data_IF_654068178335
#
_entry.id   IF_654068178335
#
_cell.length_a   1.000
_cell.length_b   1.000
_cell.length_c   1.000
_cell.angle_alpha   90.00
_cell.angle_beta   90.00
_cell.angle_gamma   90.00
#
_symmetry.space_group_name_H-M   'P 1'
#
loop_
_entity.id
_entity.type
_entity.pdbx_description
1 polymer ?
#
# COMPACT_ATOMS: atom_id res chain seq x y z
N UNK A 1 25.46 -28.39 7.31
CA UNK A 1 25.94 -26.61 7.72
C UNK A 1 24.72 -26.13 7.11
N UNK A 2 24.04 -24.97 8.17
CA UNK A 2 23.11 -24.25 7.09
C UNK A 2 24.58 -22.42 7.60
N UNK A 3 23.75 -21.99 6.10
CA UNK A 3 24.36 -20.94 6.06
C UNK A 3 23.61 -19.58 5.95
N UNK A 4 23.86 -18.63 6.69
CA UNK A 4 23.82 -17.17 6.87
C UNK A 4 24.57 -15.90 6.87
N UNK A 5 24.00 -15.16 6.50
CA UNK A 5 24.80 -13.73 6.23
C UNK A 5 24.19 -12.55 6.23
N UNK A 6 24.54 -11.99 6.16
CA UNK A 6 24.84 -10.08 6.45
C UNK A 6 24.68 -9.75 5.71
N UNK A 7 23.91 -8.75 5.10
CA UNK A 7 24.01 -7.39 4.14
C UNK A 7 23.65 -6.41 4.66
N UNK A 8 25.03 -5.69 4.11
CA UNK A 8 25.27 -4.30 4.60
C UNK A 8 23.99 -3.42 3.72
N UNK A 9 23.72 -1.66 4.52
CA UNK A 9 22.98 -1.01 3.48
C UNK A 9 23.47 -0.61 2.73
N UNK A 10 24.44 -0.74 2.21
CA UNK A 10 25.62 -0.26 0.69
C UNK A 10 25.35 -1.58 0.08
N UNK A 11 24.26 -3.34 0.43
CA UNK A 11 24.40 -4.47 -0.40
C UNK A 11 25.91 -5.13 -0.45
N UNK A 12 27.06 -5.54 0.74
CA UNK A 12 27.49 -6.27 0.41
C UNK A 12 27.38 -7.27 1.61
N UNK A 13 27.93 -8.26 1.31
CA UNK A 13 27.14 -9.54 1.54
C UNK A 13 28.33 -9.67 2.21
N UNK A 14 28.46 -10.53 3.27
CA UNK A 14 29.09 -11.25 4.45
C UNK A 14 28.48 -12.48 5.26
N UNK A 15 29.05 -13.43 5.08
CA UNK A 15 29.36 -14.67 5.61
C UNK A 15 29.11 -14.83 7.32
N UNK A 16 27.68 -15.34 8.13
CA UNK A 16 27.84 -15.34 9.32
C UNK A 16 28.18 -16.31 9.56
N UNK A 17 29.09 -16.72 10.94
CA UNK A 17 29.72 -17.60 11.69
C UNK A 17 29.07 -17.51 13.51
N UNK A 18 28.95 -18.36 13.80
CA UNK A 18 28.67 -18.31 15.33
C UNK A 18 29.48 -17.43 16.02
N UNK A 19 28.96 -16.41 16.83
CA UNK A 19 29.94 -15.37 17.22
C UNK A 19 30.02 -13.82 16.86
N UNK A 20 29.45 -13.85 15.36
CA UNK A 20 29.75 -12.76 14.55
C UNK A 20 28.64 -11.86 15.07
N UNK A 21 29.36 -10.61 15.39
CA UNK A 21 27.86 -9.26 15.89
C UNK A 21 27.06 -8.71 14.11
N UNK A 22 25.68 -8.94 14.64
CA UNK A 22 25.30 -8.26 13.26
C UNK A 22 25.14 -6.68 13.76
N UNK A 23 24.80 -5.47 13.08
CA UNK A 23 25.14 -4.14 13.11
C UNK A 23 23.41 -3.95 12.94
N UNK A 24 22.87 -2.86 13.39
CA UNK A 24 21.65 -2.28 13.14
C UNK A 24 21.45 -1.89 12.10
N UNK A 25 22.39 -1.65 10.64
CA UNK A 25 22.34 -1.18 9.56
C UNK A 25 22.13 -2.89 8.74
N UNK A 26 22.41 -4.00 9.24
CA UNK A 26 22.48 -5.22 8.64
C UNK A 26 20.98 -6.01 8.51
N UNK A 27 21.02 -6.90 7.12
CA UNK A 27 20.12 -7.39 7.08
C UNK A 27 20.38 -9.37 7.13
N UNK A 28 19.84 -10.14 8.12
CA UNK A 28 20.41 -11.66 7.93
C UNK A 28 19.71 -12.14 7.00
N UNK A 29 20.25 -13.40 6.50
CA UNK A 29 19.70 -14.11 5.05
C UNK A 29 20.34 -15.17 5.61
N UNK A 30 19.08 -16.11 5.53
CA UNK A 30 19.11 -17.66 6.13
C UNK A 30 19.40 -18.73 4.83
N UNK A 31 19.75 -19.65 4.75
CA UNK A 31 19.64 -20.61 3.87
C UNK A 31 18.61 -21.25 3.89
N UNK A 32 17.66 -22.15 3.07
CA UNK A 32 16.41 -23.10 3.27
C UNK A 32 16.98 -24.13 4.23
N UNK A 33 15.92 -24.36 5.63
CA UNK A 33 16.31 -25.05 6.61
C UNK A 33 17.33 -24.72 7.54
N UNK A 34 17.70 -24.04 7.14
CA UNK A 34 19.16 -23.04 8.29
C UNK A 34 18.39 -22.50 9.28
N UNK A 35 18.55 -23.05 10.66
CA UNK A 35 17.97 -22.14 12.16
C UNK A 35 19.14 -21.07 12.21
N UNK A 36 18.77 -19.99 12.67
CA UNK A 36 20.01 -18.77 13.10
C UNK A 36 19.10 -18.47 14.79
N UNK A 37 19.91 -18.50 15.59
CA UNK A 37 19.35 -17.87 17.15
C UNK A 37 20.26 -16.55 17.27
N UNK A 38 19.45 -15.51 17.43
CA UNK A 38 19.70 -14.14 17.43
C UNK A 38 19.54 -14.04 19.20
N UNK A 39 20.76 -13.48 20.19
CA UNK A 39 20.43 -13.02 21.47
C UNK A 39 20.93 -11.84 21.69
N UNK A 40 19.59 -10.74 21.88
CA UNK A 40 19.49 -9.66 22.11
C UNK A 40 20.20 -9.18 23.48
N UNK A 41 21.30 -10.00 24.13
CA UNK A 41 21.65 -9.52 25.41
C UNK A 41 20.92 -8.64 26.40
N UNK A 42 19.47 -9.05 26.41
CA UNK A 42 18.49 -8.66 27.18
C UNK A 42 17.69 -10.32 27.86
N UNK A 43 18.32 -11.41 27.66
CA UNK A 43 17.85 -12.62 27.49
C UNK A 43 16.59 -12.79 27.04
N UNK A 44 16.76 -12.02 25.83
CA UNK A 44 15.89 -12.38 24.53
C UNK A 44 16.39 -13.40 23.33
N UNK A 45 15.76 -14.41 23.14
CA UNK A 45 16.23 -15.07 21.99
C UNK A 45 15.39 -15.24 20.68
N UNK A 46 15.71 -15.24 19.59
CA UNK A 46 15.01 -14.99 18.77
C UNK A 46 15.45 -16.20 17.59
N UNK A 47 14.28 -17.27 17.28
CA UNK A 47 15.17 -18.44 16.47
C UNK A 47 14.39 -18.02 15.04
N UNK A 48 14.87 -17.94 14.17
CA UNK A 48 14.92 -17.74 12.54
C UNK A 48 14.96 -19.08 11.90
N UNK A 49 14.09 -20.13 11.11
CA UNK A 49 13.88 -21.45 10.40
C UNK A 49 13.60 -20.88 9.22
N UNK A 50 14.75 -21.17 8.01
CA UNK A 50 14.61 -20.41 6.48
C UNK A 50 13.90 -21.36 5.71
N UNK A 51 12.59 -21.55 6.03
CA UNK A 51 11.25 -21.67 5.73
C UNK A 51 10.39 -20.83 6.25
N UNK A 52 10.35 -19.66 6.99
CA UNK A 52 9.23 -18.51 7.61
C UNK A 52 9.70 -17.45 7.43
N UNK A 53 9.30 -16.44 6.81
CA UNK A 53 8.79 -15.45 7.28
C UNK A 53 8.29 -14.96 8.55
N UNK A 54 9.09 -13.92 9.32
CA UNK A 54 8.73 -13.76 10.71
C UNK A 54 8.89 -12.19 10.55
N UNK A 55 7.85 -11.06 10.16
CA UNK A 55 7.91 -9.72 11.23
C UNK A 55 7.94 -9.79 12.48
N UNK A 56 9.16 -9.08 12.87
CA UNK A 56 9.24 -8.86 14.33
C UNK A 56 8.21 -7.38 14.66
N UNK A 57 7.22 -7.50 14.69
CA UNK A 57 6.12 -6.80 15.29
C UNK A 57 4.56 -7.75 15.97
N UNK A 58 4.52 -8.63 16.04
CA UNK A 58 3.12 -9.47 16.26
C UNK A 58 3.23 -10.18 17.67
N UNK A 59 4.07 -10.05 18.40
CA UNK A 59 4.26 -10.45 19.78
C UNK A 59 3.70 -9.19 20.55
N UNK A 60 2.70 -8.29 20.41
CA UNK A 60 2.11 -7.23 21.39
C UNK A 60 1.15 -7.54 21.96
N UNK A 61 -0.26 -8.51 21.07
CA UNK A 61 -1.25 -8.65 20.99
C UNK A 61 -1.76 -9.96 21.30
N UNK A 62 -1.48 -10.58 21.94
CA UNK A 62 -1.90 -12.14 22.44
C UNK A 62 -1.68 -12.04 24.10
N UNK A 63 -2.11 -11.52 25.01
CA UNK A 63 -3.13 -11.72 26.51
C UNK A 63 -4.14 -10.66 26.87
N UNK A 64 -4.89 -10.96 26.39
CA UNK A 64 -6.13 -10.93 27.21
C UNK A 64 -5.84 -12.69 28.12
N UNK A 65 -5.74 -12.08 29.34
CA UNK A 65 -6.11 -13.57 30.25
C UNK A 65 -7.60 -13.26 30.97
N UNK A 66 -8.34 -14.19 31.68
CA UNK A 66 -8.55 -14.13 32.58
C UNK A 66 -8.06 -14.62 33.79
N UNK A 67 -8.08 -13.84 34.83
CA UNK A 67 -8.08 -14.37 35.82
C UNK A 67 -7.29 -15.18 36.66
N UNK A 68 -6.52 -15.03 37.83
CA UNK A 68 -5.89 -15.43 38.57
C UNK A 68 -6.69 -16.58 39.93
N UNK A 69 -5.89 -17.61 40.02
CA UNK A 69 -6.17 -18.18 42.01
C UNK A 69 -4.96 -18.62 41.89
N UNK A 70 -4.09 -18.49 43.40
CA UNK A 70 -3.24 -18.88 44.30
C UNK A 70 -2.42 -20.52 44.09
N UNK A 71 -1.27 -20.54 44.39
CA UNK A 71 -0.50 -20.94 45.18
C UNK A 71 -0.91 -21.78 46.43
N UNK A 72 0.16 -23.09 46.38
CA UNK A 72 1.74 -23.04 46.91
C UNK A 72 2.07 -24.65 46.88
N UNK A 73 3.83 -24.52 47.10
CA UNK A 73 4.23 -25.18 46.74
C UNK A 73 4.76 -26.36 47.56
N UNK A 74 6.11 -26.95 48.15
CA UNK A 74 7.27 -27.05 47.77
C UNK A 74 8.66 -28.48 47.51
N UNK A 75 9.19 -27.91 46.87
CA UNK A 75 10.67 -28.83 47.26
C UNK A 75 11.75 -29.47 46.44
N UNK A 76 12.79 -29.44 46.62
CA UNK A 76 14.32 -28.73 46.34
C UNK A 76 15.55 -30.07 45.67
N UNK A 77 16.69 -29.94 44.88
CA UNK A 77 17.69 -30.64 45.47
C UNK A 77 18.68 -31.05 44.00
N UNK A 78 19.62 -29.76 43.66
CA UNK A 78 21.21 -30.02 43.93
C UNK A 78 21.53 -31.37 43.06
N UNK A 79 22.96 -31.35 42.57
CA UNK A 79 23.84 -30.71 41.64
C UNK A 79 24.71 -31.64 41.21
N UNK A 80 25.32 -31.28 39.67
CA UNK A 80 26.46 -31.82 39.32
C UNK A 80 26.92 -31.38 37.81
N UNK A 81 28.19 -30.84 38.20
CA UNK A 81 29.02 -30.23 37.18
C UNK A 81 29.62 -31.59 36.57
N UNK A 82 31.31 -31.08 35.54
CA UNK A 82 30.73 -30.50 34.44
C UNK A 82 31.30 -31.01 33.32
N UNK A 83 32.43 -30.54 31.69
CA UNK A 83 33.05 -30.52 31.06
C UNK A 83 33.72 -31.83 30.70
N UNK A 84 33.73 -32.20 29.37
CA UNK A 84 34.92 -31.68 28.58
C UNK A 84 34.73 -32.93 27.22
N UNK A 85 35.71 -31.93 25.80
CA UNK A 85 35.81 -31.94 24.55
C UNK A 85 36.60 -32.68 24.02
N UNK A 86 36.42 -33.52 22.44
CA UNK A 86 37.28 -33.94 21.41
C UNK A 86 36.98 -34.17 20.24
N UNK A 87 37.03 -33.77 18.95
CA UNK A 87 37.89 -33.85 17.70
C UNK A 87 38.11 -35.19 17.33
N UNK A 88 38.10 -35.68 16.41
CA UNK A 88 38.41 -34.52 15.02
C UNK A 88 38.24 -35.79 13.37
N UNK A 89 38.48 -35.04 12.54
CA UNK A 89 38.67 -35.26 11.26
C UNK A 89 37.62 -36.45 10.53
N UNK A 90 37.23 -36.67 9.57
CA UNK A 90 37.82 -37.04 8.07
C UNK A 90 37.30 -36.55 6.70
N UNK A 91 38.33 -36.40 6.01
CA UNK A 91 38.41 -35.42 4.58
C UNK A 91 38.13 -36.21 3.29
N UNK A 92 37.41 -35.08 2.69
CA UNK A 92 37.34 -35.19 0.88
C UNK A 92 36.64 -36.36 0.01
N UNK A 93 36.00 -36.18 -0.93
CA UNK A 93 35.97 -34.78 -2.02
C UNK A 93 34.68 -35.20 -2.70
N UNK A 94 34.43 -34.31 -3.82
CA UNK A 94 33.72 -34.46 -5.02
C UNK A 94 31.94 -34.46 -5.10
N UNK A 95 31.89 -33.76 -6.28
CA UNK A 95 32.17 -32.64 -7.03
C UNK A 95 30.56 -32.28 -7.70
N UNK A 96 30.40 -31.04 -8.11
CA UNK A 96 29.51 -30.06 -9.14
C UNK A 96 27.56 -30.33 -9.32
N UNK A 97 27.04 -29.73 -9.16
CA UNK A 97 26.44 -29.40 -10.48
C UNK A 97 25.73 -27.71 -9.69
N UNK A 98 24.89 -27.24 -10.61
CA UNK A 98 25.03 -25.96 -11.60
C UNK A 98 23.28 -25.57 -10.83
N UNK A 99 23.22 -23.90 -10.91
CA UNK A 99 22.04 -23.40 -10.72
C UNK A 99 21.03 -23.80 -9.83
N UNK A 100 20.33 -22.40 -9.08
CA UNK A 100 20.35 -20.84 -9.26
C UNK A 100 19.76 -20.14 -8.24
N UNK A 101 20.75 -18.49 -8.41
CA UNK A 101 20.51 -17.67 -7.75
C UNK A 101 19.10 -17.08 -7.37
N UNK A 102 18.38 -16.67 -6.31
CA UNK A 102 17.68 -15.56 -5.90
C UNK A 102 17.69 -15.29 -4.87
N UNK A 103 17.95 -13.59 -5.03
CA UNK A 103 18.11 -13.30 -3.69
C UNK A 103 16.70 -12.13 -3.75
N UNK A 104 16.17 -11.86 -2.88
CA UNK A 104 14.94 -10.88 -2.14
C UNK A 104 15.90 -9.88 -1.49
N UNK A 105 15.70 -8.65 -2.24
CA UNK A 105 15.66 -7.24 -0.68
C UNK A 105 14.21 -6.89 -0.26
N UNK A 106 14.71 -7.20 1.31
CA UNK A 106 13.06 -6.11 1.57
C UNK A 106 13.52 -4.63 2.62
N UNK A 107 13.20 -4.01 2.45
CA UNK A 107 13.40 -2.21 3.18
C UNK A 107 12.86 -2.47 4.00
N UNK A 108 13.19 -2.75 5.53
CA UNK A 108 12.21 -1.92 6.72
C UNK A 108 12.73 -0.88 7.14
N UNK A 109 11.81 -0.02 7.46
CA UNK A 109 12.01 1.74 8.11
C UNK A 109 11.66 1.37 9.41
N UNK A 110 13.02 1.68 9.87
CA UNK A 110 13.32 2.78 11.39
C UNK A 110 12.08 2.19 12.22
N UNK A 111 12.40 1.02 13.44
CA UNK A 111 12.02 1.40 14.61
C UNK A 111 13.22 1.89 15.88
N UNK A 112 13.12 2.94 16.41
CA UNK A 112 14.38 3.49 17.24
C UNK A 112 13.31 3.71 18.80
N UNK A 113 13.56 2.71 19.82
CA UNK A 113 13.57 3.45 21.14
C UNK A 113 14.42 3.08 21.93
N UNK A 114 15.03 4.50 22.33
CA UNK A 114 15.63 5.11 23.12
C UNK A 114 17.01 5.17 23.72
N UNK A 115 17.81 4.22 23.16
CA UNK A 115 19.13 3.76 23.66
C UNK A 115 20.15 3.61 22.55
N UNK A 116 20.05 3.01 21.90
CA UNK A 116 20.71 3.37 20.76
C UNK A 116 22.07 2.61 20.30
N UNK A 117 23.20 2.01 21.53
CA UNK A 117 24.05 1.58 22.16
C UNK A 117 24.33 0.01 22.06
N UNK A 118 23.61 -0.97 22.04
CA UNK A 118 23.06 -2.04 22.87
C UNK A 118 23.43 -3.48 21.58
N UNK A 119 24.21 -3.91 20.81
CA UNK A 119 24.60 -5.10 19.89
C UNK A 119 24.32 -6.18 20.14
N UNK A 120 23.38 -6.58 19.28
CA UNK A 120 22.81 -8.09 19.22
C UNK A 120 23.88 -9.23 19.00
N UNK A 121 24.50 -10.43 19.60
CA UNK A 121 25.16 -10.94 19.48
C UNK A 121 24.60 -12.50 19.32
N UNK A 122 25.11 -13.23 18.02
CA UNK A 122 24.72 -14.37 17.27
C UNK A 122 25.08 -15.70 18.48
N UNK A 123 24.28 -16.33 18.82
CA UNK A 123 24.68 -17.49 20.29
C UNK A 123 24.85 -18.48 19.81
N UNK A 124 24.35 -18.56 18.70
CA UNK A 124 24.35 -20.54 18.32
C UNK A 124 24.29 -20.44 16.92
N UNK A 125 24.17 -21.52 16.06
CA UNK A 125 23.94 -22.09 14.75
C UNK A 125 24.04 -24.05 15.11
N UNK A 126 22.79 -24.13 15.06
CA UNK A 126 22.59 -25.55 14.83
C UNK A 126 21.84 -26.77 13.90
N UNK A 127 21.93 -27.41 13.43
CA UNK A 127 21.02 -27.88 12.25
C UNK A 127 20.11 -29.30 12.33
N UNK A 128 18.98 -29.34 12.73
CA UNK A 128 18.30 -29.66 13.77
C UNK A 128 17.37 -30.51 12.22
N UNK A 129 18.60 -32.11 11.99
CA UNK A 129 17.66 -32.79 11.37
C UNK A 129 16.64 -34.21 12.06
N UNK A 130 15.17 -33.78 11.12
CA UNK A 130 14.14 -34.31 11.73
C UNK A 130 14.71 -35.83 11.31
N UNK A 131 14.26 -36.92 12.00
CA UNK A 131 15.02 -38.38 11.25
C UNK A 131 13.73 -38.99 10.57
N UNK A 132 13.60 -39.35 9.39
CA UNK A 132 12.28 -39.91 8.47
C UNK A 132 12.02 -40.71 8.92
N UNK A 133 11.03 -41.17 10.44
CA UNK A 133 10.15 -42.34 10.44
C UNK A 133 9.20 -42.62 9.73
N UNK A 134 9.73 -43.30 8.70
CA UNK A 134 9.12 -44.47 7.68
C UNK A 134 9.62 -45.72 8.03
N UNK A 135 8.51 -45.99 9.63
CA UNK A 135 8.33 -47.51 9.34
C UNK A 135 7.13 -48.68 8.19
N UNK A 136 8.11 -48.58 7.24
CA UNK A 136 7.39 -49.86 6.17
C UNK A 136 6.90 -50.87 6.80
N UNK A 137 5.66 -51.58 6.51
CA UNK A 137 4.78 -52.74 7.23
C UNK A 137 5.59 -53.57 6.35
N UNK A 138 6.34 -54.99 6.75
CA UNK A 138 6.69 -56.24 6.04
C UNK A 138 5.92 -57.00 5.58
N UNK A 139 5.40 -56.64 4.45
CA UNK A 139 4.63 -57.62 3.51
C UNK A 139 5.72 -58.19 2.86
N UNK A 140 5.51 -59.63 3.11
CA UNK A 140 6.42 -60.58 2.75
C UNK A 140 5.77 -60.98 1.36
N UNK A 141 6.30 -60.82 0.20
CA UNK A 141 6.61 -61.37 -0.95
C UNK A 141 7.23 -62.42 -1.37
N UNK A 142 6.04 -63.80 -0.64
CA UNK A 142 6.07 -64.80 -1.26
C UNK A 142 6.11 -64.94 -3.27
N UNK A 143 7.49 -65.04 -3.66
CA UNK A 143 7.01 -65.34 -5.40
C UNK A 143 6.19 -66.25 -5.73
N UNK A 144 4.99 -65.62 -6.48
CA UNK A 144 4.65 -67.10 -7.61
C UNK A 144 4.55 -66.09 -8.57
N UNK A 145 4.70 -66.41 -9.90
CA UNK A 145 5.15 -65.44 -11.01
C UNK A 145 3.72 -66.91 -11.92
N UNK A 146 2.89 -65.51 -12.33
CA UNK A 146 1.90 -66.04 -13.61
C UNK A 146 0.93 -64.95 -13.25
N UNK A 147 0.64 -63.98 -14.21
CA UNK A 147 -0.64 -63.86 -15.18
C UNK A 147 0.04 -62.83 -15.85
N UNK A 148 -0.43 -62.80 -17.42
CA UNK A 148 -0.26 -61.98 -18.54
C UNK A 148 -1.25 -60.68 -18.49
N UNK A 149 -0.98 -59.40 -18.60
CA UNK A 149 -1.57 -58.50 -19.61
C UNK A 149 -2.89 -57.83 -18.40
N UNK A 150 -2.64 -56.34 -18.94
CA UNK A 150 -3.28 -55.78 -19.75
C UNK A 150 -4.42 -54.62 -18.19
N UNK A 151 -3.33 -53.35 -17.77
CA UNK A 151 -3.94 -52.28 -17.12
C UNK A 151 -2.88 -51.38 -16.69
N UNK A 152 -3.04 -50.43 -17.89
CA UNK A 152 -2.49 -49.35 -17.83
C UNK A 152 -2.25 -48.34 -16.47
N UNK A 153 -1.03 -48.26 -15.67
CA UNK A 153 -1.14 -47.66 -14.33
C UNK A 153 -1.03 -46.02 -14.91
N UNK A 154 -2.23 -45.42 -15.43
CA UNK A 154 -2.15 -44.31 -15.40
C UNK A 154 -1.16 -43.43 -13.84
N UNK A 155 -0.03 -42.93 -14.28
CA UNK A 155 0.25 -42.35 -13.72
C UNK A 155 -0.32 -40.69 -13.69
N UNK A 156 -1.23 -40.51 -13.41
CA UNK A 156 -1.91 -39.36 -13.03
C UNK A 156 -0.65 -38.12 -12.60
N UNK A 157 -0.14 -37.62 -13.44
CA UNK A 157 1.04 -36.51 -13.16
C UNK A 157 0.28 -35.54 -11.67
N UNK A 158 1.33 -35.35 -10.93
CA UNK A 158 1.04 -34.63 -10.07
C UNK A 158 1.18 -33.02 -10.69
N UNK A 159 0.04 -32.24 -10.40
CA UNK A 159 -0.25 -31.34 -10.62
C UNK A 159 0.88 -30.07 -10.87
N UNK A 160 1.10 -30.01 -11.92
CA UNK A 160 2.01 -29.16 -12.62
C UNK A 160 1.85 -27.58 -11.47
N UNK A 161 2.71 -27.30 -10.61
CA UNK A 161 2.60 -26.54 -10.05
C UNK A 161 2.25 -24.81 -10.55
N UNK A 162 1.13 -24.26 -10.36
CA UNK A 162 1.14 -23.27 -11.43
C UNK A 162 1.20 -22.45 -9.89
N UNK A 163 1.31 -21.26 -10.85
CA UNK A 163 1.93 -20.01 -10.04
C UNK A 163 0.77 -18.90 -10.86
N UNK A 164 -0.46 -18.41 -9.93
CA UNK A 164 -1.41 -17.95 -10.99
C UNK A 164 -1.16 -16.54 -10.24
N UNK A 165 -1.44 -15.42 -11.21
CA UNK A 165 -1.59 -14.55 -11.06
C UNK A 165 -2.49 -13.39 -11.35
N UNK A 166 -2.28 -12.01 -10.52
CA UNK A 166 -3.73 -11.46 -10.76
C UNK A 166 -2.84 -10.15 -11.07
N UNK A 167 -3.55 -8.90 -11.71
CA UNK A 167 -2.89 -7.55 -12.21
C UNK A 167 -4.45 -6.53 -11.53
N UNK A 168 -3.86 -5.66 -10.60
CA UNK A 168 -5.32 -4.57 -10.17
C UNK A 168 -4.93 -3.67 -11.06
N UNK A 169 -5.98 -2.81 -11.52
CA UNK A 169 -6.05 -1.09 -11.85
C UNK A 169 -7.04 -0.67 -11.57
N UNK A 170 -6.69 0.89 -10.98
CA UNK A 170 -7.98 1.29 -10.44
C UNK A 170 -8.36 2.45 -11.80
N UNK A 171 -9.45 2.58 -12.20
CA UNK A 171 -9.46 3.27 -13.69
C UNK A 171 -10.48 4.63 -13.37
N UNK A 172 -10.46 5.40 -14.26
CA UNK A 172 -11.35 6.75 -14.23
C UNK A 172 -11.01 7.99 -13.34
N UNK A 173 -9.31 7.84 -13.00
CA UNK A 173 -8.83 8.65 -12.08
C UNK A 173 -7.80 9.88 -12.95
N UNK A 174 -8.50 10.65 -14.52
CA UNK A 174 -8.13 11.25 -15.36
C UNK A 174 -6.97 11.15 -15.82
N UNK A 175 -6.33 12.15 -16.53
CA UNK A 175 -5.27 12.11 -17.18
C UNK A 175 -3.90 12.52 -15.97
N UNK A 176 -4.29 12.97 -14.70
CA UNK A 176 -3.97 13.64 -13.94
C UNK A 176 -3.25 12.44 -12.33
N UNK A 177 -3.86 11.50 -12.80
CA UNK A 177 -3.73 10.22 -11.86
C UNK A 177 -4.74 10.52 -10.74
N UNK A 178 -5.15 11.72 -10.31
CA UNK A 178 -5.88 12.01 -9.03
C UNK A 178 -7.36 11.94 -9.42
N UNK A 179 -8.35 11.44 -8.17
CA UNK A 179 -9.42 11.32 -8.24
C UNK A 179 -9.93 12.33 -7.32
N UNK A 180 -10.83 13.26 -8.59
CA UNK A 180 -11.87 14.68 -8.13
C UNK A 180 -12.91 14.13 -7.99
N UNK A 181 -13.77 15.37 -7.48
CA UNK A 181 -14.88 15.14 -6.92
C UNK A 181 -16.07 14.47 -7.75
N UNK A 182 -15.50 14.74 -8.51
CA UNK A 182 -16.63 14.08 -10.06
C UNK A 182 -16.32 13.10 -10.82
N UNK A 183 -15.20 12.58 -10.52
CA UNK A 183 -14.64 11.45 -11.06
C UNK A 183 -14.93 10.28 -10.21
N UNK A 184 -14.97 10.31 -8.59
CA UNK A 184 -15.60 9.44 -7.94
C UNK A 184 -17.24 9.25 -7.94
N UNK A 185 -17.51 8.35 -8.45
CA UNK A 185 -18.91 8.09 -8.54
C UNK A 185 -19.85 8.65 -7.83
N UNK A 186 -21.23 9.34 -8.18
CA UNK A 186 -22.55 9.60 -7.44
C UNK A 186 -22.47 8.46 -5.97
N UNK A 187 -22.23 7.30 -5.74
CA UNK A 187 -22.50 6.15 -5.24
C UNK A 187 -21.15 6.60 -3.96
N UNK A 188 -20.09 7.19 -4.11
CA UNK A 188 -19.09 7.35 -3.36
C UNK A 188 -18.10 6.34 -4.07
N UNK A 189 -17.72 6.22 -5.13
CA UNK A 189 -16.90 4.23 -5.02
C UNK A 189 -16.18 4.87 -6.52
N UNK A 190 -15.10 4.28 -7.06
CA UNK A 190 -14.20 4.29 -8.02
C UNK A 190 -14.30 3.33 -8.90
N UNK A 191 -14.64 2.33 -10.00
CA UNK A 191 -14.11 1.37 -10.79
C UNK A 191 -12.85 1.29 -10.71
N UNK A 192 -12.52 -0.26 -10.46
CA UNK A 192 -11.49 -1.45 -10.77
C UNK A 192 -11.47 -2.47 -11.73
N UNK A 193 -10.90 -2.63 -12.05
CA UNK A 193 -10.49 -3.52 -13.20
C UNK A 193 -9.32 -4.72 -12.55
N UNK A 194 -9.88 -5.98 -12.49
CA UNK A 194 -8.94 -7.05 -12.20
C UNK A 194 -8.83 -8.27 -12.89
N UNK A 195 -7.53 -8.39 -13.49
CA UNK A 195 -7.07 -9.02 -14.84
C UNK A 195 -6.28 -10.06 -14.21
N UNK A 196 -6.42 -11.28 -14.58
CA UNK A 196 -6.46 -12.73 -14.46
C UNK A 196 -5.46 -13.46 -15.19
N UNK A 197 -3.92 -13.64 -14.92
CA UNK A 197 -3.49 -14.26 -16.15
C UNK A 197 -3.55 -15.57 -16.38
N UNK A 198 -2.91 -16.16 -17.40
CA UNK A 198 -3.11 -17.78 -18.03
C UNK A 198 -3.07 -18.85 -17.14
N UNK A 199 -2.51 -18.95 -16.36
CA UNK A 199 -1.89 -19.81 -15.43
C UNK A 199 -3.09 -19.76 -13.88
N UNK A 200 -4.22 -18.70 -14.00
CA UNK A 200 -5.69 -18.88 -13.33
C UNK A 200 -6.61 -19.81 -13.85
N UNK A 201 -7.30 -20.41 -12.94
CA UNK A 201 -8.01 -21.53 -13.74
C UNK A 201 -9.41 -21.27 -12.88
N UNK A 202 -10.68 -21.58 -13.66
CA UNK A 202 -11.93 -21.65 -12.83
C UNK A 202 -11.65 -22.74 -11.34
N UNK A 203 -12.27 -22.20 -10.52
CA UNK A 203 -12.54 -22.97 -8.86
C UNK A 203 -11.17 -22.55 -8.05
N UNK A 204 -10.06 -21.84 -8.77
CA UNK A 204 -8.91 -20.81 -8.02
C UNK A 204 -9.90 -19.82 -6.88
N UNK A 205 -9.48 -20.09 -5.95
CA UNK A 205 -10.50 -18.34 -4.90
C UNK A 205 -9.61 -16.98 -5.41
N UNK A 206 -10.13 -16.14 -5.67
CA UNK A 206 -9.99 -14.86 -6.25
C UNK A 206 -10.74 -13.63 -4.68
N UNK A 207 -10.07 -13.29 -4.06
CA UNK A 207 -10.41 -12.12 -3.31
C UNK A 207 -9.61 -10.89 -2.98
N UNK A 208 -11.03 -10.00 -2.95
CA UNK A 208 -10.48 -8.22 -3.17
C UNK A 208 -10.58 -7.43 -1.96
N UNK A 209 -10.24 -6.93 -1.56
CA UNK A 209 -9.82 -6.07 -0.43
C UNK A 209 -9.88 -4.35 -0.65
N UNK A 210 -10.51 -4.06 -0.17
CA UNK A 210 -10.06 -2.28 -0.26
C UNK A 210 -8.44 -2.04 0.60
N UNK A 211 -7.57 -0.49 0.75
CA UNK A 211 -7.14 -0.59 1.76
C UNK A 211 -7.10 -0.50 2.76
N UNK A 212 -8.51 -0.83 3.91
CA UNK A 212 -8.96 -0.66 4.89
C UNK A 212 -9.36 -2.69 5.21
N UNK A 213 -8.77 -3.15 4.52
CA UNK A 213 -8.95 -4.65 4.30
C UNK A 213 -10.57 -5.13 4.45
N UNK A 214 -11.57 -4.60 4.40
CA UNK A 214 -12.60 -5.35 3.89
C UNK A 214 -13.24 -5.66 2.63
N UNK A 215 -13.55 -6.92 2.77
CA UNK A 215 -13.55 -7.64 1.71
C UNK A 215 -14.70 -7.04 0.66
N UNK A 216 -14.00 -7.02 -0.40
CA UNK A 216 -15.34 -5.88 -1.81
C UNK A 216 -15.30 -7.51 -2.88
N UNK A 217 -14.98 -8.91 -2.56
CA UNK A 217 -15.24 -9.53 -3.33
C UNK A 217 -14.47 -10.93 -2.53
N UNK A 218 -14.96 -12.27 -2.23
CA UNK A 218 -14.28 -13.69 -2.12
C UNK A 218 -15.22 -14.63 -2.68
N UNK A 219 -14.83 -15.22 -3.70
CA UNK A 219 -15.38 -16.58 -4.33
C UNK A 219 -14.49 -16.82 -5.48
N UNK A 220 -14.57 -18.19 -5.93
CA UNK A 220 -13.70 -19.03 -6.76
C UNK A 220 -14.08 -17.84 -8.12
N UNK A 221 -12.83 -18.16 -8.88
CA UNK A 221 -13.00 -17.91 -10.30
C UNK A 221 -14.20 -18.46 -11.47
N UNK A 222 -14.28 -18.05 -11.92
CA UNK A 222 -15.53 -18.53 -12.43
C UNK A 222 -14.77 -17.89 -14.71
N UNK A 223 -15.51 -18.65 -15.64
CA UNK A 223 -15.35 -18.55 -16.98
C UNK A 223 -15.15 -16.70 -17.34
N UNK A 224 -15.93 -16.30 -16.61
CA UNK A 224 -16.17 -14.99 -17.23
C UNK A 224 -15.30 -14.06 -16.97
N UNK A 225 -14.46 -14.25 -14.98
CA UNK A 225 -13.89 -13.55 -14.85
C UNK A 225 -12.72 -13.93 -15.87
N UNK A 226 -12.00 -15.10 -16.25
CA UNK A 226 -10.98 -15.25 -17.26
C UNK A 226 -11.19 -14.65 -18.30
N UNK A 227 -12.23 -14.64 -19.23
CA UNK A 227 -12.43 -14.05 -20.15
C UNK A 227 -12.88 -12.86 -20.30
N UNK A 228 -13.09 -11.50 -19.19
CA UNK A 228 -14.10 -10.59 -19.38
C UNK A 228 -13.07 -9.73 -17.91
N UNK A 229 -12.05 -10.07 -16.85
CA UNK A 229 -12.10 -9.84 -15.86
C UNK A 229 -12.89 -9.62 -15.23
N UNK A 230 -12.69 -9.05 -13.75
CA UNK A 230 -13.40 -9.18 -12.81
C UNK A 230 -13.53 -7.15 -13.01
N UNK A 231 -15.06 -6.47 -12.89
CA UNK A 231 -15.01 -5.40 -12.03
C UNK A 231 -15.38 -5.07 -10.76
N UNK A 232 -15.00 -3.91 -10.10
CA UNK A 232 -15.38 -4.03 -8.96
C UNK A 232 -15.88 -2.70 -8.28
N UNK A 233 -16.26 -1.80 -7.75
CA UNK A 233 -16.64 -0.75 -7.03
C UNK A 233 -15.99 -0.35 -6.08
N UNK A 234 -14.76 0.53 -5.61
CA UNK A 234 -14.23 0.82 -4.59
C UNK A 234 -14.50 1.70 -4.16
N UNK A 235 -15.14 1.69 -3.11
CA UNK A 235 -15.58 2.73 -1.90
C UNK A 235 -14.25 3.96 -1.42
N UNK A 236 -15.11 5.23 -1.63
CA UNK A 236 -14.07 6.53 -1.58
C UNK A 236 -14.49 7.03 -0.40
N UNK A 237 -14.13 6.88 1.16
CA UNK A 237 -14.77 8.09 2.17
C UNK A 237 -14.16 9.48 1.73
N UNK A 238 -15.05 10.02 2.40
CA UNK A 238 -14.99 11.66 1.92
C UNK A 238 -13.37 12.40 3.18
N UNK A 239 -12.68 13.07 2.06
CA UNK A 239 -11.69 13.79 2.75
C UNK A 239 -10.71 12.09 2.85
N UNK A 240 -10.71 11.22 2.29
CA UNK A 240 -9.24 10.14 2.14
C UNK A 240 -8.85 10.82 1.25
N UNK A 241 -6.81 10.11 1.67
CA UNK A 241 -5.86 11.36 0.70
C UNK A 241 -5.77 10.26 -0.56
N UNK A 242 -6.28 9.23 -0.07
CA UNK A 242 -5.71 8.24 -1.18
C UNK A 242 -6.80 7.17 -1.37
N UNK A 243 -7.12 6.06 -2.53
CA UNK A 243 -7.82 4.94 -2.70
C UNK A 243 -6.76 3.98 -2.56
N UNK A 244 -7.30 2.54 -2.20
CA UNK A 244 -6.23 1.65 -2.08
C UNK A 244 -7.18 0.56 -2.98
N UNK A 245 -6.82 -0.69 -3.74
CA UNK A 245 -7.10 -2.08 -4.09
C UNK A 245 -6.13 -3.09 -3.72
N UNK A 246 -6.62 -4.03 -3.12
CA UNK A 246 -5.92 -5.35 -3.42
C UNK A 246 -6.19 -6.17 -4.03
N UNK A 247 -5.76 -7.55 -5.06
CA UNK A 247 -6.23 -8.33 -4.85
C UNK A 247 -5.34 -9.33 -5.01
N UNK A 248 -5.87 -10.69 -4.48
CA UNK A 248 -5.15 -11.89 -4.32
C UNK A 248 -5.80 -13.28 -5.38
N UNK A 249 -5.08 -14.17 -5.80
CA UNK A 249 -5.54 -15.29 -6.30
C UNK A 249 -4.67 -16.47 -5.54
N UNK A 250 -5.66 -17.75 -4.99
CA UNK A 250 -4.72 -18.90 -4.89
C UNK A 250 -5.40 -20.02 -5.29
N UNK A 251 -4.56 -20.98 -5.37
CA UNK A 251 -5.13 -22.13 -6.02
C UNK A 251 -5.73 -22.92 -4.90
N UNK A 252 -6.23 -24.17 -4.93
CA UNK A 252 -6.56 -24.94 -4.08
C UNK A 252 -4.95 -25.92 -3.26
N UNK A 253 -4.31 -26.04 -3.68
CA UNK A 253 -2.52 -25.94 -3.39
C UNK A 253 -2.79 -25.34 -2.50
N UNK A 254 -2.95 -23.74 -2.56
CA UNK A 254 -2.47 -23.13 -1.45
C UNK A 254 -1.29 -21.81 -2.05
N UNK A 255 -1.21 -22.39 -3.79
CA UNK A 255 0.17 -21.51 -4.26
C UNK A 255 -0.58 -19.95 -5.08
N UNK A 256 -0.06 -18.65 -4.81
CA UNK A 256 -1.13 -18.00 -5.44
C UNK A 256 -0.03 -16.54 -5.85
N UNK A 257 -1.01 -15.94 -5.94
CA UNK A 257 0.16 -14.01 -6.51
C UNK A 257 -1.35 -13.13 -5.88
N UNK A 258 -0.84 -11.95 -6.05
CA UNK A 258 -0.92 -11.00 -5.35
C UNK A 258 -0.67 -9.84 -5.97
N UNK A 259 -1.82 -8.35 -6.00
CA UNK A 259 -1.22 -7.76 -6.33
C UNK A 259 -2.04 -6.44 -5.95
N UNK A 260 -1.82 -4.92 -6.36
CA UNK A 260 -2.42 -4.00 -5.53
C UNK A 260 -2.14 -2.74 -6.72
N UNK A 261 -3.13 -1.63 -6.74
CA UNK A 261 -3.63 -0.46 -6.80
C UNK A 261 -3.94 0.37 -5.92
N UNK A 262 -3.16 1.91 -6.39
CA UNK A 262 -3.57 2.86 -5.50
C UNK A 262 -3.18 4.21 -6.07
N UNK A 263 -4.35 5.18 -5.73
CA UNK A 263 -4.22 6.46 -6.68
C UNK A 263 -5.06 7.66 -5.01
N UNK A 264 -4.31 8.82 -5.38
CA UNK A 264 -4.16 9.42 -4.89
C UNK A 264 -5.75 10.58 -4.93
N UNK A 265 -6.36 10.85 -3.94
CA UNK A 265 -7.93 11.22 -4.19
C UNK A 265 -7.62 12.82 -3.61
N UNK A 266 -8.21 13.71 -4.63
CA UNK A 266 -8.56 14.97 -3.69
C UNK A 266 -10.08 15.65 -3.85
N UNK A 267 -10.96 15.51 -3.38
CA UNK A 267 -12.12 15.37 -3.38
C UNK A 267 -12.67 16.48 -2.64
N UNK A 268 -12.01 17.63 -2.78
CA UNK A 268 -12.35 18.82 -1.67
C UNK A 268 -12.07 20.10 -2.82
N UNK A 269 -13.64 20.73 -3.31
CA UNK A 269 -14.01 21.57 -4.05
C UNK A 269 -13.57 23.06 -3.44
N UNK A 270 -12.41 23.71 -4.48
CA UNK A 270 -11.83 25.24 -3.82
C UNK A 270 -13.29 26.32 -4.07
N UNK A 271 -13.46 27.23 -3.24
CA UNK A 271 -14.63 27.90 -2.88
C UNK A 271 -14.23 29.09 -3.41
N UNK A 272 -15.01 30.21 -3.38
CA UNK A 272 -15.22 31.58 -4.02
C UNK A 272 -16.13 32.20 -3.81
N UNK A 273 -15.96 33.11 -3.70
CA UNK A 273 -16.33 34.45 -3.53
C UNK A 273 -17.00 35.45 -3.92
N UNK A 274 -17.67 36.17 -4.67
CA UNK A 274 -17.48 37.82 -5.65
C UNK A 274 -18.34 38.57 -5.24
N UNK A 275 -17.77 39.57 -5.42
CA UNK A 275 -18.94 41.08 -4.59
C UNK A 275 -18.41 42.48 -5.28
N UNK A 276 -19.33 42.62 -6.13
CA UNK A 276 -18.94 44.41 -7.33
C UNK A 276 -19.50 45.17 -5.69
N UNK A 277 -18.24 46.28 -5.68
CA UNK A 277 -18.01 47.09 -4.58
C UNK A 277 -18.48 48.40 -5.46
N UNK A 278 -18.40 49.41 -4.44
CA UNK A 278 -18.66 50.71 -4.70
C UNK A 278 -20.15 51.70 -5.28
N UNK A 279 -21.33 50.60 -5.27
CA UNK A 279 -22.82 51.11 -5.44
C UNK A 279 -23.89 51.48 -4.50
N UNK A 280 -22.91 52.42 -3.79
CA UNK A 280 -23.35 52.92 -2.54
C UNK A 280 -24.17 52.02 -1.20
N UNK A 281 -25.29 52.37 -0.55
CA UNK A 281 -26.04 51.87 -0.19
C UNK A 281 -27.77 51.62 -0.56
N UNK A 282 -28.13 52.18 -1.73
CA UNK A 282 -29.13 51.84 -2.50
C UNK A 282 -28.58 50.31 -3.42
N UNK A 283 -27.55 50.56 -3.76
CA UNK A 283 -27.22 48.89 -4.88
C UNK A 283 -27.15 49.37 -5.94
N UNK A 284 -27.25 50.55 -6.63
CA UNK A 284 -26.94 50.92 -8.03
C UNK A 284 -26.16 51.34 -8.45
N UNK A 285 -25.52 51.58 -9.21
CA UNK A 285 -24.24 52.54 -9.60
C UNK A 285 -24.79 53.65 -10.49
N UNK A 286 -24.15 54.83 -9.91
CA UNK A 286 -24.61 56.33 -10.85
C UNK A 286 -23.16 56.56 -11.75
N UNK A 287 -23.20 57.48 -12.34
CA UNK A 287 -22.39 58.44 -12.75
C UNK A 287 -20.94 58.61 -12.45
N UNK A 288 -21.50 58.76 -11.17
CA UNK A 288 -20.22 59.22 -10.10
C UNK A 288 -19.48 58.12 -9.10
N UNK A 289 -20.37 56.93 -9.30
CA UNK A 289 -19.32 55.49 -8.29
C UNK A 289 -18.75 54.84 -9.40
N UNK A 290 -19.44 55.10 -10.86
CA UNK A 290 -18.29 54.59 -12.00
C UNK A 290 -17.00 55.14 -11.84
N UNK A 291 -16.04 54.33 -12.08
CA UNK A 291 -14.76 54.72 -12.04
C UNK A 291 -14.36 55.82 -13.17
N UNK A 292 -13.23 56.71 -12.70
CA UNK A 292 -12.96 57.82 -13.65
C UNK A 292 -12.41 57.05 -15.03
N UNK A 293 -11.97 55.70 -15.00
CA UNK A 293 -11.47 54.77 -15.99
C UNK A 293 -12.55 53.79 -16.41
N UNK A 294 -13.75 54.33 -16.39
CA UNK A 294 -15.19 53.52 -16.86
C UNK A 294 -15.33 52.34 -16.22
N UNK A 295 -14.91 52.00 -14.69
CA UNK A 295 -14.78 50.56 -14.26
C UNK A 295 -15.18 50.61 -13.04
N UNK A 296 -15.80 49.80 -12.47
CA UNK A 296 -16.05 49.52 -10.63
C UNK A 296 -15.03 48.06 -10.34
N UNK A 297 -14.78 48.25 -9.20
CA UNK A 297 -14.04 46.98 -7.90
C UNK A 297 -14.51 45.78 -8.27
N UNK A 298 -14.59 44.79 -8.17
CA UNK A 298 -15.34 43.67 -7.80
C UNK A 298 -14.10 42.91 -6.79
N UNK A 299 -14.33 42.37 -5.44
CA UNK A 299 -13.73 41.74 -4.54
C UNK A 299 -13.97 40.38 -4.88
N UNK A 300 -12.99 39.67 -4.99
CA UNK A 300 -13.30 38.05 -4.70
C UNK A 300 -12.29 37.51 -3.86
N UNK A 301 -12.79 36.90 -2.92
CA UNK A 301 -12.82 36.26 -1.80
C UNK A 301 -12.56 34.59 -2.16
N UNK A 302 -11.00 33.89 -1.38
CA UNK A 302 -11.19 32.53 -1.19
C UNK A 302 -11.87 32.21 -0.35
N UNK A 303 -12.37 31.04 -0.04
CA UNK A 303 -12.39 29.51 1.24
C UNK A 303 -11.07 29.12 1.44
N UNK A 304 -10.94 28.43 2.41
CA UNK A 304 -9.80 27.47 3.34
C UNK A 304 -9.48 26.19 2.48
N UNK A 305 -10.16 25.65 1.41
CA UNK A 305 -9.74 24.77 0.60
C UNK A 305 -8.91 25.45 -0.64
N UNK A 306 -8.88 26.73 -1.01
CA UNK A 306 -7.97 26.93 -1.95
C UNK A 306 -6.19 26.92 -1.49
N UNK A 307 -5.73 26.34 -2.63
CA UNK A 307 -4.17 26.37 -2.36
C UNK A 307 -3.79 27.87 -3.05
N UNK A 308 -2.36 28.11 -3.11
CA UNK A 308 -1.34 28.34 -3.79
C UNK A 308 -1.38 27.54 -4.99
N UNK A 309 -1.05 28.01 -6.60
CA UNK A 309 -1.67 27.46 -7.38
C UNK A 309 -2.67 27.08 -8.19
N UNK A 310 -4.13 26.99 -7.39
CA UNK A 310 -5.23 27.42 -8.02
C UNK A 310 -5.32 28.18 -9.22
N UNK A 311 -5.94 27.76 -9.96
CA UNK A 311 -6.72 28.83 -10.96
C UNK A 311 -7.47 29.50 -11.06
N UNK A 312 -7.63 30.72 -11.20
CA UNK A 312 -8.35 31.92 -10.69
C UNK A 312 -9.00 32.34 -11.91
N UNK A 313 -10.00 32.47 -12.52
CA UNK A 313 -10.46 33.25 -14.08
C UNK A 313 -11.66 34.10 -13.23
N UNK A 314 -11.74 35.13 -13.85
CA UNK A 314 -12.79 36.16 -13.72
C UNK A 314 -12.69 36.89 -14.95
N UNK A 315 -14.51 36.90 -15.17
CA UNK A 315 -14.94 37.48 -16.40
C UNK A 315 -15.78 38.68 -16.00
N UNK A 316 -16.08 39.49 -17.45
CA UNK A 316 -17.16 40.15 -17.43
C UNK A 316 -18.68 39.20 -17.59
N UNK A 317 -19.52 40.26 -17.50
CA UNK A 317 -21.06 39.61 -18.22
C UNK A 317 -21.25 39.63 -19.59
N UNK A 318 -20.13 39.85 -20.56
CA UNK A 318 -19.83 39.26 -21.65
C UNK A 318 -18.65 38.36 -22.09
N UNK A 319 -18.89 37.76 -20.84
CA UNK A 319 -17.63 36.81 -20.59
C UNK A 319 -16.05 36.93 -20.86
N UNK A 320 -15.84 38.44 -21.05
CA UNK A 320 -14.32 38.22 -21.21
C UNK A 320 -13.52 38.53 -20.12
N UNK A 321 -12.05 37.53 -19.90
CA UNK A 321 -11.35 37.50 -18.93
C UNK A 321 -10.54 38.97 -18.64
N UNK A 322 -11.19 39.16 -17.29
CA UNK A 322 -10.86 40.01 -16.67
C UNK A 322 -9.27 40.07 -16.10
N UNK A 323 -9.08 38.39 -15.41
CA UNK A 323 -8.09 37.86 -15.03
C UNK A 323 -7.79 36.31 -15.23
N UNK A 324 -6.87 35.81 -15.61
CA UNK A 324 -7.14 34.62 -15.39
C UNK A 324 -5.55 34.06 -14.77
N UNK A 325 -4.89 33.43 -13.87
CA UNK A 325 -3.74 33.32 -13.32
C UNK A 325 -3.83 32.20 -12.40
N UNK A 326 -2.81 31.52 -11.82
CA UNK A 326 -2.21 30.83 -9.94
C UNK A 326 -2.61 31.59 -8.95
N UNK A 327 -3.32 31.45 -7.93
CA UNK A 327 -3.82 31.84 -6.79
C UNK A 327 -2.48 32.00 -5.76
N UNK A 328 -2.05 32.98 -5.70
CA UNK A 328 -0.84 33.64 -4.80
C UNK A 328 -1.08 33.42 -3.05
N UNK A 329 -0.43 33.52 -2.10
CA UNK A 329 -0.56 33.42 -0.81
C UNK A 329 -1.51 34.97 -0.90
N UNK A 330 -0.81 35.84 -1.43
CA UNK A 330 -1.41 37.70 -1.25
C UNK A 330 -2.51 37.20 -1.55
N UNK A 331 -3.32 36.65 -2.11
CA UNK A 331 -4.71 36.65 -2.71
C UNK A 331 -5.37 35.60 -1.67
N UNK A 332 -4.61 34.79 -1.03
CA UNK A 332 -5.04 34.00 0.01
C UNK A 332 -5.17 34.60 1.48
N UNK A 333 -4.32 35.76 1.08
CA UNK A 333 -4.36 36.82 3.01
C UNK A 333 -5.11 37.77 2.32
N UNK A 334 -5.64 38.22 1.41
CA UNK A 334 -6.36 40.09 1.16
C UNK A 334 -7.50 39.87 0.37
N UNK A 335 -7.42 38.04 -0.59
CA UNK A 335 -8.35 38.41 -1.76
C UNK A 335 -7.85 39.24 -3.09
N UNK A 336 -8.58 39.37 -4.17
CA UNK A 336 -8.00 39.49 -5.08
C UNK A 336 -9.38 40.58 -5.70
N UNK A 337 -8.43 41.96 -5.87
CA UNK A 337 -9.94 42.89 -6.31
C UNK A 337 -9.40 42.91 -7.63
N UNK A 338 -10.56 42.62 -9.04
CA UNK A 338 -10.03 43.15 -10.06
C UNK A 338 -11.19 44.76 -10.73
N UNK A 339 -10.92 44.96 -11.64
CA UNK A 339 -12.02 46.48 -12.30
C UNK A 339 -12.76 45.67 -13.34
N UNK A 340 -14.17 45.77 -13.34
CA UNK A 340 -14.99 45.44 -14.06
C UNK A 340 -15.22 46.33 -14.91
N UNK A 341 -15.55 46.40 -16.02
CA UNK A 341 -15.68 47.58 -17.05
C UNK A 341 -17.16 48.01 -17.32
N UNK A 342 -17.76 49.16 -17.14
CA UNK A 342 -19.11 49.25 -17.43
C UNK A 342 -19.17 50.22 -19.07
N UNK A 343 -19.59 49.62 -19.76
CA UNK A 343 -20.28 50.53 -20.66
C UNK A 343 -20.97 51.05 -20.89
N UNK A 344 -21.06 52.68 -21.73
CA UNK A 344 -21.93 53.44 -21.79
C UNK A 344 -23.13 52.71 -21.98
N UNK A 345 -24.38 53.29 -21.17
CA UNK A 345 -25.81 52.69 -21.27
C UNK A 345 -26.17 50.99 -21.27
N UNK A 346 -24.84 50.53 -20.34
CA UNK A 346 -25.05 49.09 -19.56
C UNK A 346 -25.89 49.36 -18.44
N UNK A 347 -26.83 48.56 -18.33
CA UNK A 347 -28.23 49.05 -17.85
C UNK A 347 -27.56 47.61 -16.32
N UNK A 348 -26.96 46.68 -16.29
CA UNK A 348 -26.24 46.10 -15.37
C UNK A 348 -24.90 45.57 -15.41
N UNK A 349 -24.08 45.59 -14.28
CA UNK A 349 -22.62 45.18 -14.24
C UNK A 349 -22.86 43.51 -13.84
N UNK A 350 -22.34 42.95 -14.40
CA UNK A 350 -21.82 41.27 -13.94
C UNK A 350 -20.67 40.65 -13.88
N UNK A 351 -20.20 39.99 -13.24
CA UNK A 351 -18.57 39.72 -12.91
C UNK A 351 -18.94 38.05 -12.39
N UNK A 352 -18.05 37.17 -12.94
CA UNK A 352 -18.42 35.71 -12.37
C UNK A 352 -16.55 35.28 -11.86
N UNK A 353 -16.93 34.82 -11.43
CA UNK A 353 -15.32 34.23 -10.72
C UNK A 353 -15.44 32.48 -11.19
N UNK A 354 -14.30 31.70 -11.60
CA UNK A 354 -14.37 30.39 -11.25
C UNK A 354 -13.23 29.95 -10.52
N UNK A 355 -12.77 28.85 -9.77
CA UNK A 355 -11.54 28.74 -9.18
C UNK A 355 -11.38 27.48 -9.57
N UNK A 356 -10.38 26.97 -10.07
CA UNK A 356 -9.68 25.32 -10.58
C UNK A 356 -8.79 24.65 -9.57
N UNK A 357 -8.59 23.77 -9.11
CA UNK A 357 -7.66 23.12 -8.20
C UNK A 357 -6.70 22.09 -9.10
N UNK A 358 -5.55 21.93 -9.03
CA UNK A 358 -4.68 20.55 -9.99
C UNK A 358 -5.05 19.52 -10.32
N UNK A 359 -6.25 19.15 -9.52
CA UNK A 359 -7.12 18.11 -9.87
C UNK A 359 -8.62 17.97 -10.34
N UNK A 360 -8.74 19.31 -10.62
CA UNK A 360 -9.59 19.92 -11.65
C UNK A 360 -11.11 19.98 -10.84
N UNK A 361 -11.12 20.13 -9.62
CA UNK A 361 -11.89 20.36 -8.81
C UNK A 361 -12.47 21.92 -8.83
N UNK A 362 -13.67 22.04 -9.50
CA UNK A 362 -13.88 23.65 -9.27
C UNK A 362 -15.01 24.42 -9.06
N UNK A 363 -14.92 25.80 -8.50
CA UNK A 363 -15.97 26.44 -7.77
C UNK A 363 -16.39 27.43 -8.38
N UNK A 364 -17.47 28.02 -8.54
CA UNK A 364 -17.74 29.22 -9.22
C UNK A 364 -18.51 30.46 -7.87
N UNK A 365 -18.40 31.57 -8.55
CA UNK A 365 -19.56 32.58 -7.92
C UNK A 365 -19.70 33.63 -8.57
N UNK A 366 -21.01 34.51 -8.54
CA UNK A 366 -20.75 35.80 -9.49
C UNK A 366 -21.84 36.85 -8.81
N UNK A 367 -21.42 38.26 -9.35
CA UNK A 367 -22.46 39.21 -8.13
C UNK A 367 -22.90 39.66 -9.22
N UNK A 368 -23.83 40.76 -9.22
CA UNK A 368 -24.43 41.82 -10.61
C UNK A 368 -25.41 43.09 -9.85
N UNK A 369 -25.20 44.13 -10.39
CA UNK A 369 -25.62 44.77 -10.00
C UNK A 369 -26.27 46.41 -10.81
N UNK A 370 -27.44 46.36 -11.05
CA UNK A 370 -27.93 47.71 -11.91
C UNK A 370 -27.14 48.71 -12.13
N UNK A 371 -27.34 49.46 -13.29
CA UNK A 371 -26.65 50.83 -13.12
C UNK A 371 -27.61 51.29 -13.48
N UNK A 372 -27.71 53.01 -13.21
CA UNK A 372 -28.77 53.48 -13.39
C UNK A 372 -28.71 54.58 -14.82
N UNK A 373 -29.67 55.02 -15.66
CA UNK A 373 -29.64 55.58 -16.58
C UNK A 373 -29.36 56.99 -16.90
#
# INVERSE_FOLDING_TARGET
>A
MGQAWALTATGERRELKVGDRLNSDEMLITAPGAQVDVDFADNRQLSFIGQQQAVIDDAASLTRGPEREETPGPQPLEPGAPAEPRQADNERPETSFEGHKFVHLVRIGEIIEADGITPVTVARIQELLRPLGMTLPERTFERDWRVEHRGGERHEPAPAIRTPGVRVQLLDAGDDGVYNQAEIGADGSVPALITLDDQVRVGDVLLVTDGNGNELLNRPVTQDDLDNGVRIEVPVVAGQPQVDIAASVTTPAGVGGSDHDSKPVDDQVPGVAVELQGAGEDGVYNAAEIGADGSVPALISLDDQVRVGDTLVVRDGNGNELLNRPVTQADLDNGVTVQVPVAPGQSNVEVSATITDPAGNSGSAHDDKPVDD
#
